data_IF_014697801528
#
_entry.id   IF_014697801528
#
_cell.length_a   1.000
_cell.length_b   1.000
_cell.length_c   1.000
_cell.angle_alpha   90.00
_cell.angle_beta   90.00
_cell.angle_gamma   90.00
#
_symmetry.space_group_name_H-M   'P 1'
#
loop_
_entity.id
_entity.type
_entity.pdbx_description
1 polymer ?
#
# COMPACT_ATOMS: atom_id res chain seq x y z
N UNK A 1 5.86 17.11 -6.62
CA UNK A 1 4.36 18.17 -7.12
C UNK A 1 3.16 17.98 -8.09
N UNK A 2 3.49 17.02 -9.06
CA UNK A 2 2.23 16.66 -9.37
C UNK A 2 1.24 15.52 -9.22
N UNK A 3 1.67 14.58 -7.73
CA UNK A 3 1.14 13.42 -7.50
C UNK A 3 -0.28 14.06 -6.18
N UNK A 4 0.42 14.74 -5.97
CA UNK A 4 -0.91 15.58 -4.74
C UNK A 4 -2.01 16.00 -5.64
N UNK A 5 -1.73 16.44 -7.10
CA UNK A 5 -2.90 17.04 -7.64
C UNK A 5 -3.62 16.47 -8.13
N UNK A 6 -3.73 14.97 -8.32
CA UNK A 6 -4.45 14.20 -9.17
C UNK A 6 -5.80 13.66 -7.62
N UNK A 7 -5.15 13.58 -6.48
CA UNK A 7 -5.67 13.06 -5.46
C UNK A 7 -6.70 14.45 -5.00
N UNK A 8 -6.15 15.65 -5.05
CA UNK A 8 -6.87 16.71 -4.99
C UNK A 8 -8.04 17.00 -6.43
N UNK A 9 -7.17 16.64 -7.17
CA UNK A 9 -8.13 17.02 -8.49
C UNK A 9 -9.36 16.06 -8.52
N UNK A 10 -9.47 14.99 -8.07
CA UNK A 10 -10.68 13.78 -8.15
C UNK A 10 -11.31 13.81 -6.74
N UNK A 11 -10.99 14.57 -5.64
CA UNK A 11 -11.39 14.85 -4.64
C UNK A 11 -12.23 16.66 -4.56
N UNK A 12 -11.15 17.47 -5.21
CA UNK A 12 -12.25 18.97 -5.29
C UNK A 12 -12.63 19.30 -6.74
N UNK A 13 -12.65 18.56 -8.06
CA UNK A 13 -13.55 18.66 -9.10
C UNK A 13 -14.77 17.28 -9.52
N UNK A 14 -14.62 16.48 -8.99
CA UNK A 14 -15.34 15.64 -9.08
C UNK A 14 -15.73 14.73 -10.44
N UNK A 15 -14.73 15.01 -11.20
CA UNK A 15 -14.13 14.15 -12.62
C UNK A 15 -13.10 13.07 -12.57
N UNK A 16 -13.17 11.75 -11.77
CA UNK A 16 -12.32 10.59 -11.96
C UNK A 16 -11.90 10.18 -13.32
N UNK A 17 -12.78 10.55 -14.61
CA UNK A 17 -12.15 10.20 -15.78
C UNK A 17 -11.53 10.97 -16.63
N UNK A 18 -11.39 12.42 -16.27
CA UNK A 18 -11.05 13.29 -16.19
C UNK A 18 -8.98 13.15 -16.05
N UNK A 19 -9.05 12.64 -14.58
CA UNK A 19 -8.23 12.46 -13.69
C UNK A 19 -7.09 10.91 -14.28
N UNK A 20 -7.91 10.10 -14.33
CA UNK A 20 -7.72 8.69 -15.31
C UNK A 20 -6.93 9.38 -16.72
N UNK A 21 -7.74 10.11 -17.53
CA UNK A 21 -6.78 10.67 -18.93
C UNK A 21 -5.76 10.88 -18.45
N UNK A 22 -5.21 12.28 -17.75
CA UNK A 22 -4.24 13.03 -17.37
C UNK A 22 -3.04 12.05 -16.85
N UNK A 23 -3.54 11.19 -15.54
CA UNK A 23 -2.63 10.30 -15.68
C UNK A 23 -2.15 9.01 -16.56
N UNK A 24 -2.89 8.58 -17.31
CA UNK A 24 -2.32 8.00 -19.06
C UNK A 24 -1.24 8.72 -19.20
N UNK A 25 -1.63 10.00 -19.77
CA UNK A 25 -1.05 10.62 -20.68
C UNK A 25 0.30 11.43 -20.04
N UNK A 26 0.20 11.39 -18.81
CA UNK A 26 1.79 11.45 -17.96
C UNK A 26 2.59 10.02 -18.13
N UNK A 27 1.79 9.27 -18.24
CA UNK A 27 2.42 7.88 -18.10
C UNK A 27 3.49 7.62 -19.57
N UNK A 28 2.09 8.09 -20.31
CA UNK A 28 3.22 7.84 -21.66
C UNK A 28 4.11 9.09 -22.61
N UNK A 29 3.72 10.38 -21.68
CA UNK A 29 5.10 11.44 -21.50
C UNK A 29 6.67 10.74 -21.09
N UNK A 30 6.39 9.94 -20.39
CA UNK A 30 7.40 9.93 -19.03
C UNK A 30 7.09 8.00 -18.53
N UNK A 31 7.76 7.41 -19.25
CA UNK A 31 7.29 6.27 -19.57
C UNK A 31 7.75 5.28 -18.08
N UNK A 32 9.14 5.91 -17.35
CA UNK A 32 10.19 5.24 -17.02
C UNK A 32 9.51 6.01 -15.21
N UNK A 33 8.66 7.05 -15.32
CA UNK A 33 8.23 7.54 -13.98
C UNK A 33 8.12 6.82 -13.22
N UNK A 34 8.29 6.16 -11.71
CA UNK A 34 7.74 5.06 -10.69
C UNK A 34 6.90 6.23 -10.07
N UNK A 35 6.91 6.85 -10.20
CA UNK A 35 5.73 7.90 -9.14
C UNK A 35 4.68 8.19 -9.97
N UNK A 36 4.27 8.47 -11.78
CA UNK A 36 3.85 8.47 -12.71
C UNK A 36 3.14 7.34 -12.24
N UNK A 37 3.36 5.96 -12.79
CA UNK A 37 2.89 5.18 -12.94
C UNK A 37 2.21 4.40 -11.19
N UNK A 38 2.88 4.78 -10.23
CA UNK A 38 2.17 4.64 -8.60
C UNK A 38 0.98 5.39 -8.91
N UNK A 39 0.92 6.35 -9.32
CA UNK A 39 -0.10 7.53 -9.42
C UNK A 39 -1.55 7.28 -10.30
N UNK A 40 -0.78 6.63 -11.59
CA UNK A 40 -2.30 5.67 -12.49
C UNK A 40 -2.62 4.78 -11.38
N UNK A 41 -1.98 3.76 -11.09
CA UNK A 41 -2.59 2.72 -10.26
C UNK A 41 -3.48 2.84 -9.31
N UNK A 42 -3.06 4.04 -8.40
CA UNK A 42 -3.99 4.45 -7.19
C UNK A 42 -5.68 4.88 -7.75
N UNK A 43 -4.97 5.47 -9.18
CA UNK A 43 -6.53 6.37 -9.95
C UNK A 43 -7.45 5.28 -10.38
N UNK A 44 -6.97 3.97 -10.80
CA UNK A 44 -7.06 2.72 -11.40
C UNK A 44 -8.16 2.31 -10.64
N UNK A 45 -7.34 2.08 -9.34
CA UNK A 45 -8.12 1.33 -8.14
C UNK A 45 -8.81 2.23 -7.62
N UNK A 46 -9.17 3.33 -7.46
CA UNK A 46 -10.21 4.41 -7.38
C UNK A 46 -11.70 4.33 -8.33
N UNK A 47 -11.19 3.57 -9.49
CA UNK A 47 -11.98 3.46 -10.36
C UNK A 47 -13.05 2.20 -10.37
N UNK A 48 -12.13 1.20 -9.74
CA UNK A 48 -12.74 0.02 -9.65
C UNK A 48 -12.04 -1.05 -10.75
N UNK A 49 -11.07 -0.43 -11.05
CA UNK A 49 -10.18 -1.39 -11.97
C UNK A 49 -8.79 -2.04 -11.17
N UNK A 50 -8.92 -2.49 -10.44
CA UNK A 50 -7.52 -3.24 -9.25
C UNK A 50 -6.77 -3.88 -10.54
N UNK A 51 -7.26 -4.76 -11.17
CA UNK A 51 -6.58 -5.59 -12.58
C UNK A 51 -5.77 -4.57 -12.93
N UNK A 52 -6.05 -3.38 -13.57
CA UNK A 52 -5.15 -2.42 -14.09
C UNK A 52 -4.15 -1.70 -13.24
N UNK A 53 -4.11 -1.68 -12.19
CA UNK A 53 -3.61 -0.93 -10.84
C UNK A 53 -2.65 -1.90 -10.78
N UNK A 54 -2.58 -3.22 -10.53
CA UNK A 54 -1.93 -4.33 -10.13
C UNK A 54 -0.54 -4.46 -11.39
N UNK A 55 -1.42 -4.41 -12.48
CA UNK A 55 -0.30 -4.42 -13.80
C UNK A 55 0.69 -3.56 -13.72
N UNK A 56 0.20 -2.12 -13.78
CA UNK A 56 1.07 -1.05 -13.73
C UNK A 56 2.05 -1.02 -12.86
N UNK A 57 1.70 -1.61 -10.99
CA UNK A 57 2.51 -1.67 -10.14
C UNK A 57 3.70 -2.60 -10.69
N UNK A 58 3.23 -3.49 -10.77
CA UNK A 58 4.15 -4.62 -11.43
C UNK A 58 4.88 -4.51 -12.79
N UNK A 59 4.77 -3.63 -13.23
CA UNK A 59 5.92 -3.08 -14.68
C UNK A 59 6.46 -1.94 -13.37
N UNK A 60 5.92 -1.01 -13.03
CA UNK A 60 7.02 -0.34 -12.76
C UNK A 60 7.81 -0.79 -11.36
N UNK A 61 7.64 -1.68 -10.67
CA UNK A 61 8.19 -2.56 -9.73
C UNK A 61 9.89 -3.42 -10.66
N UNK A 62 9.44 -3.75 -11.60
CA UNK A 62 10.72 -4.24 -12.73
C UNK A 62 11.21 -3.29 -12.79
N UNK A 63 10.91 -2.25 -13.16
CA UNK A 63 11.68 -1.39 -14.34
C UNK A 63 12.62 -0.33 -13.10
N UNK A 64 11.70 0.23 -11.59
CA UNK A 64 12.35 0.49 -10.88
C UNK A 64 12.04 0.19 -9.51
N UNK A 65 12.53 -0.29 -8.81
CA UNK A 65 12.15 -0.99 -7.35
C UNK A 65 12.59 -0.27 -6.17
N UNK A 66 12.95 0.98 -6.46
CA UNK A 66 13.78 2.01 -5.44
C UNK A 66 11.90 2.64 -4.81
N UNK A 67 11.04 3.02 -5.32
CA UNK A 67 9.79 3.69 -5.27
C UNK A 67 9.03 3.03 -4.04
N UNK A 68 8.97 2.88 -2.26
CA UNK A 68 8.80 1.88 -1.47
C UNK A 68 6.95 2.12 -1.48
N UNK A 69 6.52 2.90 -2.43
CA UNK A 69 5.10 3.49 -2.22
C UNK A 69 4.27 2.35 -3.27
N UNK A 70 5.05 1.91 -4.35
CA UNK A 70 4.75 0.81 -5.69
C UNK A 70 4.66 -0.21 -4.78
N UNK A 71 5.29 -0.70 -3.79
CA UNK A 71 5.46 -2.07 -2.98
C UNK A 71 3.99 -2.07 -2.33
N UNK A 72 4.18 -0.98 -1.36
CA UNK A 72 2.96 -0.99 -0.84
C UNK A 72 1.79 -0.63 -1.08
N UNK A 73 1.37 -0.34 -1.89
CA UNK A 73 0.04 -0.07 -3.25
C UNK A 73 0.09 -1.59 -3.27
N UNK A 74 0.63 -2.24 -4.22
CA UNK A 74 0.75 -3.52 -4.41
C UNK A 74 0.19 -4.65 -3.50
N UNK A 75 0.85 -4.43 -2.59
CA UNK A 75 0.77 -5.10 -1.08
C UNK A 75 -0.79 -5.04 -0.39
N UNK A 76 -1.40 -3.69 -0.86
CA UNK A 76 -3.03 -3.40 -0.47
C UNK A 76 -3.68 -3.68 -1.54
N UNK A 77 -3.53 -4.32 -2.56
CA UNK A 77 -3.97 -4.67 -3.80
C UNK A 77 -4.07 -6.21 -3.31
N UNK A 78 -3.00 -6.84 -3.64
CA UNK A 78 -2.94 -8.53 -3.01
C UNK A 78 -3.37 -8.73 -1.95
N UNK A 79 -3.67 -7.82 -0.53
CA UNK A 79 -4.13 -7.88 0.27
C UNK A 79 -5.80 -7.75 0.66
N UNK A 80 -6.42 -7.14 -0.25
CA UNK A 80 -7.63 -7.35 -0.36
C UNK A 80 -8.11 -8.64 -1.09
N UNK A 81 -7.22 -9.11 -2.03
CA UNK A 81 -7.37 -9.54 -2.89
C UNK A 81 -7.25 -11.51 -2.11
N UNK A 82 -6.75 -11.37 -1.01
CA UNK A 82 -6.84 -12.83 -0.51
C UNK A 82 -5.47 -13.16 -0.28
N UNK A 83 -4.79 -12.82 -1.26
CA UNK A 83 -3.06 -12.93 -1.53
C UNK A 83 -2.12 -12.56 -1.05
N UNK A 84 -2.38 -13.34 0.53
CA UNK A 84 -1.77 -13.23 1.36
C UNK A 84 -0.31 -13.05 1.72
N UNK A 85 0.15 -13.53 0.79
CA UNK A 85 1.68 -14.20 1.04
C UNK A 85 2.61 -13.44 -0.06
N UNK A 86 2.14 -13.13 -1.38
CA UNK A 86 2.59 -11.72 -1.72
C UNK A 86 2.48 -10.93 -1.53
N UNK A 87 1.07 -10.26 -0.51
CA UNK A 87 0.92 -9.47 -0.36
C UNK A 87 2.75 -8.84 1.28
N UNK A 88 2.29 -10.01 1.87
CA UNK A 88 3.49 -9.84 2.76
C UNK A 88 5.08 -9.71 2.29
N UNK A 89 5.21 -10.54 1.50
CA UNK A 89 6.88 -9.85 0.48
C UNK A 89 6.77 -8.32 -0.10
N UNK A 90 5.76 -7.96 -0.56
CA UNK A 90 5.74 -6.58 -1.10
C UNK A 90 5.67 -5.62 0.17
N UNK A 91 4.50 -6.08 1.44
CA UNK A 91 5.16 -4.96 2.13
C UNK A 91 6.32 -5.08 3.37
N UNK A 92 7.42 -5.97 3.00
CA UNK A 92 8.17 -6.07 3.70
C UNK A 92 9.33 -5.41 3.19
N UNK A 93 8.95 -5.69 1.34
CA UNK A 93 9.87 -4.94 0.87
C UNK A 93 9.47 -3.22 0.93
N UNK A 94 8.48 -3.35 1.33
CA UNK A 94 8.51 -1.43 1.65
C UNK A 94 8.80 -0.91 2.65
N UNK A 95 8.37 -1.98 3.49
CA UNK A 95 9.26 -1.58 5.15
C UNK A 95 10.48 -1.30 4.82
N UNK A 96 11.33 -2.15 4.41
CA UNK A 96 12.80 -2.54 4.35
C UNK A 96 13.41 -1.26 3.76
N UNK A 97 12.79 -0.37 2.79
CA UNK A 97 12.75 0.67 2.07
C UNK A 97 12.52 1.94 2.45
N UNK A 98 11.46 2.13 3.60
CA UNK A 98 11.04 3.04 4.22
C UNK A 98 10.39 2.75 5.16
N UNK A 99 11.18 2.44 6.85
CA UNK A 99 10.55 1.76 7.88
C UNK A 99 9.47 2.75 8.72
N UNK A 100 9.34 4.15 8.21
CA UNK A 100 8.02 4.84 9.02
C UNK A 100 7.27 4.93 7.52
N UNK A 101 6.97 5.00 6.35
CA UNK A 101 6.25 4.74 5.18
C UNK A 101 4.69 4.81 5.68
N UNK A 102 4.23 3.87 6.68
CA UNK A 102 2.60 3.97 7.19
C UNK A 102 2.44 3.21 8.38
N UNK A 103 1.98 3.25 9.24
CA UNK A 103 1.43 2.49 10.37
C UNK A 103 0.31 1.22 9.67
N UNK A 104 -0.31 1.53 9.00
CA UNK A 104 -0.97 0.63 8.12
C UNK A 104 -0.34 -0.61 7.83
N UNK A 105 1.21 -0.63 6.90
CA UNK A 105 1.70 -1.64 6.22
C UNK A 105 1.90 -2.56 7.54
N UNK A 106 2.14 -1.95 8.55
CA UNK A 106 3.29 -3.05 9.82
C UNK A 106 1.16 -3.32 10.39
N UNK A 107 0.16 -2.54 10.21
CA UNK A 107 -0.86 -3.64 10.87
C UNK A 107 -1.22 -4.71 10.04
N UNK A 108 -0.94 -4.44 8.57
CA UNK A 108 -1.21 -5.69 7.88
C UNK A 108 -0.54 -6.78 7.63
N UNK A 109 0.62 -6.32 8.20
CA UNK A 109 1.61 -7.36 8.16
C UNK A 109 1.48 -8.17 9.61
N UNK A 110 1.06 -7.81 10.18
CA UNK A 110 0.87 -8.25 11.62
C UNK A 110 -0.93 -9.32 11.88
N UNK A 111 -1.28 -8.42 11.03
CA UNK A 111 -3.22 -9.28 10.33
C UNK A 111 -2.63 -11.10 9.73
N UNK A 112 -1.98 -10.79 9.32
CA UNK A 112 -0.94 -11.54 7.88
C UNK A 112 -0.39 -12.67 8.66
N UNK A 113 0.47 -12.38 9.89
CA UNK A 113 1.46 -12.99 10.83
C UNK A 113 0.08 -13.63 11.50
N UNK A 114 -0.57 -12.77 11.71
CA UNK A 114 -1.94 -13.19 13.16
C UNK A 114 -2.71 -14.32 12.33
N UNK A 115 -3.18 -14.59 11.33
CA UNK A 115 -3.77 -15.53 10.42
C UNK A 115 -2.87 -16.62 10.16
N UNK A 116 -1.55 -16.69 9.92
CA UNK A 116 -0.25 -17.80 10.17
C UNK A 116 -0.21 -18.28 11.43
N UNK A 117 -1.14 -18.02 11.96
CA UNK A 117 -0.44 -18.56 13.76
C UNK A 117 1.09 -18.10 14.12
N UNK A 118 1.42 -16.95 13.19
CA UNK A 118 2.64 -16.54 14.31
C UNK A 118 2.59 -15.06 14.57
N UNK A 119 1.99 -15.79 16.04
CA UNK A 119 1.99 -14.51 17.05
C UNK A 119 3.02 -13.77 17.60
N UNK A 120 4.40 -14.15 17.73
CA UNK A 120 5.70 -13.49 17.45
C UNK A 120 5.63 -12.40 16.53
N UNK A 121 5.64 -12.97 15.25
CA UNK A 121 5.65 -11.75 13.73
C UNK A 121 4.61 -10.77 14.21
N UNK A 122 3.31 -11.67 14.92
CA UNK A 122 1.68 -10.60 14.63
C UNK A 122 2.55 -9.17 16.05
N UNK A 123 2.94 -9.89 17.07
CA UNK A 123 3.10 -9.02 18.24
C UNK A 123 4.14 -8.20 17.55
N UNK A 124 5.75 -8.38 16.52
CA UNK A 124 6.24 -7.43 16.47
C UNK A 124 5.66 -6.37 15.42
N UNK A 125 4.50 -6.82 14.43
CA UNK A 125 4.52 -6.16 13.39
C UNK A 125 3.05 -5.19 14.02
N UNK A 126 2.12 -5.18 14.73
CA UNK A 126 1.28 -4.09 15.34
C UNK A 126 1.99 -3.55 15.87
N UNK A 127 3.23 -4.04 17.13
CA UNK A 127 3.85 -2.67 17.87
C UNK A 127 4.65 -2.20 17.29
N UNK A 128 5.20 -2.35 15.92
CA UNK A 128 5.60 -1.32 14.95
C UNK A 128 4.13 -0.14 14.60
N UNK A 129 3.30 -0.75 14.26
CA UNK A 129 2.29 0.37 13.51
C UNK A 129 1.85 1.00 14.86
N UNK A 130 1.82 0.58 16.27
CA UNK A 130 1.55 1.59 17.46
C UNK A 130 2.56 2.03 17.98
N UNK A 131 3.66 2.32 17.25
CA UNK A 131 4.60 2.91 18.11
C UNK A 131 4.89 4.04 16.68
N UNK A 132 3.94 3.84 15.63
CA UNK A 132 4.58 4.79 14.48
C UNK A 132 3.03 5.96 14.15
N UNK A 133 2.04 5.31 15.05
CA UNK A 133 0.72 5.65 14.75
C UNK A 133 0.49 5.64 16.70
N UNK A 134 0.19 6.00 17.54
CA UNK A 134 0.23 5.69 18.86
C UNK A 134 -1.34 6.00 19.26
N UNK A 135 -2.12 6.90 17.76
CA UNK A 135 -3.71 6.40 17.91
C UNK A 135 -4.08 5.42 16.91
N UNK A 136 -3.51 4.75 16.67
CA UNK A 136 -3.44 2.98 16.06
C UNK A 136 -4.46 2.69 17.08
N UNK A 137 -5.31 2.43 17.08
CA UNK A 137 -6.64 1.84 18.03
C UNK A 137 -6.78 -0.15 18.38
N UNK A 138 -6.28 0.09 16.83
CA UNK A 138 -6.95 -1.57 16.42
C UNK A 138 -5.71 -2.37 16.47
N UNK A 139 -4.66 -1.69 16.29
CA UNK A 139 -2.84 -2.16 16.13
C UNK A 139 -2.57 -2.67 18.07
N UNK A 140 -3.07 -1.83 19.26
CA UNK A 140 -3.43 -1.28 20.38
C UNK A 140 -4.31 -2.65 21.21
N UNK A 141 -5.30 -2.96 20.54
CA UNK A 141 -6.16 -3.78 20.97
C UNK A 141 -5.67 -5.23 20.39
N UNK A 142 -5.21 -5.33 18.94
CA UNK A 142 -4.82 -6.85 18.76
C UNK A 142 -3.64 -7.34 19.51
N UNK A 143 -2.61 -6.22 20.16
CA UNK A 143 -1.54 -6.64 21.15
C UNK A 143 -2.03 -7.04 22.86
N UNK A 144 -3.42 -6.38 23.00
CA UNK A 144 -4.05 -6.66 24.61
C UNK A 144 -4.44 -8.13 23.95
N UNK A 145 -5.18 -8.28 23.10
CA UNK A 145 -6.23 -9.47 23.32
C UNK A 145 -4.85 -10.62 22.66
N UNK A 146 -3.40 -10.22 22.35
CA UNK A 146 -2.47 -11.48 22.16
C UNK A 146 -1.69 -11.81 23.00
N UNK A 147 -1.59 -10.51 24.31
CA UNK A 147 -1.11 -10.79 25.60
C UNK A 147 -2.49 -11.75 27.00
N UNK A 148 -3.18 -11.35 26.59
CA UNK A 148 -4.34 -12.51 27.35
C UNK A 148 -4.64 -13.70 26.71
N UNK A 149 -4.03 -13.95 25.74
CA UNK A 149 -4.08 -15.20 25.25
C UNK A 149 -3.35 -16.61 26.22
N UNK A 150 -4.16 -17.49 26.99
CA UNK A 150 -3.45 -18.22 27.50
C UNK A 150 -2.47 -19.19 26.76
#
# INVERSE_FOLDING_TARGET
LWHWAAALVSAGLGDPAGALRAARAGVEAYPASAVLQNNLAVLLELSGDGAGAESVLRAALSEDPSLPQISKNLADILYRNGRFEEAREAYERAAKLAPDLGDDLYFKLGNIAYKRRDHERARTSWGRAAALNPGHELARANLEMLDLAP
#
